data_IF_009273511414
#
_entry.id   IF_009273511414
#
_cell.length_a   1.000
_cell.length_b   1.000
_cell.length_c   1.000
_cell.angle_alpha   90.00
_cell.angle_beta   90.00
_cell.angle_gamma   90.00
#
_symmetry.space_group_name_H-M   'P 1'
#
loop_
_entity.id
_entity.type
_entity.pdbx_description
1 polymer ?
#
# COMPACT_ATOMS: atom_id res chain seq x y z
N UNK A 1 33.71 -4.55 -9.86
CA UNK A 1 32.41 -5.45 -10.27
C UNK A 1 32.16 -6.29 -8.62
N UNK A 2 32.76 -6.47 -7.74
CA UNK A 2 32.30 -7.03 -6.41
C UNK A 2 31.53 -6.25 -6.24
N UNK A 3 31.56 -4.50 -5.87
CA UNK A 3 30.90 -3.61 -5.18
C UNK A 3 29.17 -4.00 -6.12
N UNK A 4 29.36 -3.61 -7.13
CA UNK A 4 27.82 -3.93 -7.64
C UNK A 4 27.04 -5.27 -7.05
N UNK A 5 27.66 -6.47 -7.64
CA UNK A 5 27.49 -7.79 -6.95
C UNK A 5 26.76 -7.61 -5.77
N UNK A 6 27.64 -6.79 -4.65
CA UNK A 6 26.79 -6.89 -3.57
C UNK A 6 25.62 -5.51 -3.26
N UNK A 7 25.66 -5.22 -4.06
CA UNK A 7 24.40 -3.99 -4.37
C UNK A 7 22.88 -4.79 -5.08
N UNK A 8 23.19 -6.04 -5.95
CA UNK A 8 22.52 -6.69 -6.18
C UNK A 8 21.61 -7.44 -5.03
N UNK A 9 22.88 -8.12 -4.51
CA UNK A 9 22.55 -8.70 -3.49
C UNK A 9 22.11 -8.52 -1.68
N UNK A 10 21.72 -7.31 -1.62
CA UNK A 10 20.77 -6.27 -0.94
C UNK A 10 19.52 -5.80 -1.10
N UNK A 11 19.69 -5.51 -2.67
CA UNK A 11 18.42 -5.08 -3.25
C UNK A 11 17.67 -6.09 -3.23
N UNK A 12 17.89 -7.46 -3.70
CA UNK A 12 17.08 -8.81 -3.33
C UNK A 12 16.48 -8.97 -1.71
N UNK A 13 17.65 -8.95 -1.52
CA UNK A 13 17.07 -9.31 0.02
C UNK A 13 16.01 -8.44 0.78
N UNK A 14 15.95 -6.91 0.19
CA UNK A 14 15.06 -5.72 0.68
C UNK A 14 13.86 -5.86 0.20
N UNK A 15 14.03 -6.49 -0.96
CA UNK A 15 13.07 -7.09 -2.04
C UNK A 15 12.22 -7.87 -1.19
N UNK A 16 12.95 -8.67 -1.12
CA UNK A 16 12.50 -10.21 -0.18
C UNK A 16 11.66 -10.00 0.99
N UNK A 17 12.51 -8.67 2.23
CA UNK A 17 11.43 -8.50 3.40
C UNK A 17 10.80 -7.88 2.87
N UNK A 18 11.00 -6.68 2.10
CA UNK A 18 9.43 -5.62 1.80
C UNK A 18 8.06 -6.67 1.23
N UNK A 19 8.29 -7.53 0.53
CA UNK A 19 7.34 -8.37 -0.10
C UNK A 19 6.50 -9.33 1.24
N UNK A 20 7.34 -10.37 2.42
CA UNK A 20 6.91 -10.61 3.11
C UNK A 20 6.14 -10.11 4.57
N UNK A 21 6.78 -8.91 4.39
CA UNK A 21 6.20 -7.43 5.40
C UNK A 21 4.99 -7.65 4.80
N UNK A 22 4.49 -6.94 3.40
CA UNK A 22 3.62 -6.80 2.79
C UNK A 22 2.10 -7.76 2.99
N UNK A 23 2.86 -8.85 2.34
CA UNK A 23 2.35 -9.88 2.81
C UNK A 23 1.23 -10.01 4.28
N UNK A 24 2.27 -9.91 5.42
CA UNK A 24 1.47 -10.07 6.85
C UNK A 24 1.10 -9.10 7.28
N UNK A 25 1.23 -7.70 6.55
CA UNK A 25 0.21 -6.37 6.61
C UNK A 25 -1.06 -6.53 5.85
N UNK A 26 -0.98 -7.24 4.77
CA UNK A 26 -2.42 -7.50 3.70
C UNK A 26 -3.38 -8.29 4.22
N UNK A 27 -2.78 -9.55 4.57
CA UNK A 27 -3.62 -10.17 5.61
C UNK A 27 -4.23 -9.95 6.75
N UNK A 28 -3.63 -8.59 7.45
CA UNK A 28 -4.52 -8.59 8.75
C UNK A 28 -5.43 -7.12 8.00
N UNK A 29 -4.54 -6.56 7.01
CA UNK A 29 -5.94 -5.30 6.38
C UNK A 29 -7.16 -6.65 6.03
N UNK A 30 -7.11 -7.43 5.57
CA UNK A 30 -7.80 -8.26 4.65
C UNK A 30 -9.09 -8.77 6.05
N UNK A 31 -8.54 -9.17 7.01
CA UNK A 31 -8.93 -9.34 7.93
C UNK A 31 -9.97 -8.32 8.97
N UNK A 32 -9.40 -6.84 8.76
CA UNK A 32 -9.99 -5.52 9.08
C UNK A 32 -11.29 -5.71 8.31
N UNK A 33 -11.21 -5.56 6.81
CA UNK A 33 -11.67 -5.41 5.86
C UNK A 33 -13.47 -6.24 6.43
N UNK A 34 -13.31 -7.40 6.21
CA UNK A 34 -14.13 -8.86 6.14
C UNK A 34 -14.70 -8.45 7.69
N UNK A 35 -14.11 -8.18 8.19
CA UNK A 35 -15.34 -7.68 9.88
C UNK A 35 -15.31 -6.01 10.06
N UNK A 36 -15.31 -4.86 8.99
CA UNK A 36 -15.47 -3.48 9.41
C UNK A 36 -16.65 -3.54 8.16
N UNK A 37 -17.09 -4.16 6.76
CA UNK A 37 -17.59 -4.59 6.14
C UNK A 37 -19.18 -4.89 6.41
N UNK A 38 -19.36 -5.83 7.09
CA UNK A 38 -20.59 -5.95 8.16
C UNK A 38 -20.91 -4.83 9.33
N UNK A 39 -20.22 -4.34 9.55
CA UNK A 39 -20.09 -3.52 11.01
C UNK A 39 -20.86 -2.04 10.00
N UNK A 40 -20.14 -1.42 8.69
CA UNK A 40 -20.28 -0.26 8.63
C UNK A 40 -21.52 -0.75 7.91
N UNK A 41 -22.55 -1.81 7.07
CA UNK A 41 -23.25 -1.96 6.72
C UNK A 41 -24.27 -1.93 7.80
N UNK A 42 -24.56 -2.62 8.96
CA UNK A 42 -25.88 -2.35 10.32
C UNK A 42 -25.57 -1.21 10.66
N UNK A 43 -24.04 -0.43 11.14
CA UNK A 43 -24.47 1.02 11.33
C UNK A 43 -24.81 2.25 10.82
N UNK A 44 -25.00 2.24 9.53
CA UNK A 44 -25.45 2.80 8.45
C UNK A 44 -27.08 2.26 8.32
N UNK A 45 -27.32 1.02 8.01
CA UNK A 45 -28.55 0.65 8.11
C UNK A 45 -29.74 1.06 9.13
N UNK A 46 -29.06 1.12 10.41
CA UNK A 46 -29.55 1.69 11.70
C UNK A 46 -29.80 3.05 11.35
N UNK A 47 -28.52 4.04 11.22
CA UNK A 47 -28.45 5.21 11.20
C UNK A 47 -29.37 6.37 10.54
N UNK A 48 -29.29 5.76 9.09
CA UNK A 48 -30.31 6.27 8.42
C UNK A 48 -31.26 5.90 8.00
N UNK A 49 -32.28 5.44 8.80
CA UNK A 49 -33.56 4.96 8.89
C UNK A 49 -34.65 6.12 8.56
N UNK A 50 -35.33 5.53 7.89
CA UNK A 50 -36.68 6.74 7.29
C UNK A 50 -37.41 7.54 8.84
N UNK A 51 -37.72 5.68 8.90
CA UNK A 51 -38.77 6.07 10.51
C UNK A 51 -38.48 4.72 10.96
N UNK A 52 -38.88 4.92 12.05
CA UNK A 52 -39.01 3.48 13.22
C UNK A 52 -38.85 2.41 13.08
N UNK A 53 -39.56 1.61 11.83
CA UNK A 53 -39.98 0.88 11.46
C UNK A 53 -39.13 0.37 9.76
N UNK A 54 -38.30 1.42 9.43
CA UNK A 54 -37.46 0.71 8.14
C UNK A 54 -35.87 1.03 7.84
N UNK A 55 -35.50 -0.08 8.00
CA UNK A 55 -34.46 -0.31 8.08
C UNK A 55 -33.48 0.31 6.60
N UNK A 56 -32.48 1.37 6.75
CA UNK A 56 -31.86 1.49 5.34
C UNK A 56 -30.89 0.57 4.54
N UNK A 57 -31.23 -0.44 4.65
CA UNK A 57 -30.35 -1.90 3.59
C UNK A 57 -29.60 -1.12 2.42
N UNK A 58 -30.47 -0.56 1.76
CA UNK A 58 -30.25 -0.17 0.57
C UNK A 58 -28.56 0.99 0.85
N UNK A 59 -29.45 2.30 1.86
CA UNK A 59 -27.59 2.78 1.66
C UNK A 59 -26.74 2.27 2.48
N UNK A 60 -27.15 1.17 3.47
CA UNK A 60 -25.62 0.70 4.29
C UNK A 60 -24.99 -0.32 3.62
N UNK A 61 -25.53 -0.96 2.68
CA UNK A 61 -25.38 -2.12 1.25
C UNK A 61 -24.16 -1.22 0.55
N UNK A 62 -24.88 -0.10 0.24
CA UNK A 62 -24.05 0.81 -1.58
C UNK A 62 -22.81 1.19 -0.28
N UNK A 63 -22.91 1.99 0.92
CA UNK A 63 -21.80 2.77 1.80
C UNK A 63 -20.59 1.36 1.67
N UNK A 64 -21.21 -0.12 2.36
CA UNK A 64 -19.98 -1.06 2.82
C UNK A 64 -19.32 -1.36 1.60
N UNK A 65 -20.04 -1.16 0.35
CA UNK A 65 -19.26 -1.88 -1.00
C UNK A 65 -18.71 -0.59 -1.52
N UNK A 66 -19.20 0.58 -1.63
CA UNK A 66 -17.77 1.96 -1.67
C UNK A 66 -16.62 1.71 -0.62
N UNK A 67 -16.61 1.35 0.70
CA UNK A 67 -15.65 1.50 1.41
C UNK A 67 -14.52 0.51 1.19
N UNK A 68 -15.57 -1.47 0.69
CA UNK A 68 -14.42 -2.57 0.04
C UNK A 68 -13.13 -2.58 -0.72
N UNK A 69 -14.68 -1.27 -2.20
CA UNK A 69 -13.64 -0.99 -3.20
C UNK A 69 -12.53 -0.03 -2.93
N UNK A 70 -13.06 0.57 -1.68
CA UNK A 70 -11.47 2.33 -1.63
C UNK A 70 -10.42 1.18 -1.00
N UNK A 71 -10.85 0.14 -0.17
CA UNK A 71 -9.53 -0.30 0.87
C UNK A 71 -9.21 -1.29 0.19
N UNK A 72 -9.12 -1.54 -1.30
CA UNK A 72 -8.87 -2.92 -2.53
C UNK A 72 -7.87 -1.40 -3.07
N UNK A 73 -8.42 -0.40 -3.24
CA UNK A 73 -7.51 -0.15 -4.14
C UNK A 73 -6.35 0.61 -2.97
N UNK A 74 -6.93 1.19 -1.89
CA UNK A 74 -5.48 1.50 -1.00
C UNK A 74 -4.46 0.69 -1.11
N UNK A 75 -4.76 -0.69 -1.17
CA UNK A 75 -3.85 -1.86 -1.21
C UNK A 75 -3.38 -1.61 -1.97
N UNK A 76 -3.95 -1.74 -3.19
CA UNK A 76 -3.18 -1.65 -4.77
C UNK A 76 -2.20 -0.90 -4.56
N UNK A 77 -2.78 0.41 -3.96
CA UNK A 77 -1.70 1.70 -3.98
C UNK A 77 -0.74 1.64 -3.58
N UNK A 78 -0.86 1.04 -1.66
CA UNK A 78 -0.13 0.93 -1.31
C UNK A 78 1.54 0.21 -2.07
N UNK A 79 1.12 -1.26 -2.15
CA UNK A 79 1.93 -2.36 -3.21
C UNK A 79 2.99 -1.70 -4.05
N UNK A 80 2.20 -1.25 -5.30
CA UNK A 80 3.07 -0.36 -5.82
C UNK A 80 3.90 1.20 -5.43
N UNK A 81 3.20 1.31 -4.74
CA UNK A 81 4.62 2.24 -4.41
C UNK A 81 5.71 1.54 -3.33
N UNK A 82 5.35 0.82 -2.43
CA UNK A 82 6.45 -0.40 -1.96
C UNK A 82 7.51 -0.62 -3.55
N UNK A 83 7.24 -1.18 -4.09
CA UNK A 83 7.50 -1.83 -5.27
C UNK A 83 8.92 -0.79 -5.89
N UNK A 84 7.91 0.77 -6.08
CA UNK A 84 8.71 1.87 -6.63
C UNK A 84 10.26 2.11 -5.80
N UNK A 85 9.66 2.42 -4.97
CA UNK A 85 10.46 2.82 -3.07
C UNK A 85 11.44 1.72 -3.27
N UNK A 86 11.05 0.11 -3.56
CA UNK A 86 12.48 -0.42 -3.39
C UNK A 86 13.55 -0.69 -4.29
N UNK A 87 12.84 -0.33 -5.41
CA UNK A 87 13.75 -0.12 -7.01
C UNK A 87 14.19 1.17 -7.01
N UNK A 88 13.67 2.30 -6.26
CA UNK A 88 14.28 3.46 -6.51
C UNK A 88 15.92 3.57 -5.26
N UNK A 89 15.59 2.94 -4.42
CA UNK A 89 16.81 2.92 -2.95
C UNK A 89 17.87 2.73 -3.91
N UNK A 90 17.71 1.11 -4.60
CA UNK A 90 19.18 0.72 -4.86
C UNK A 90 19.83 1.93 -6.24
N UNK A 91 19.04 2.32 -6.75
CA UNK A 91 19.74 3.15 -7.66
C UNK A 91 19.95 4.60 -7.61
N UNK A 92 19.12 4.87 -6.13
CA UNK A 92 19.76 6.04 -5.71
C UNK A 92 21.03 5.68 -4.80
N UNK A 93 21.33 5.03 -4.24
CA UNK A 93 23.05 4.68 -3.49
C UNK A 93 23.77 4.37 -5.44
N UNK A 94 23.37 4.14 -6.12
CA UNK A 94 24.36 3.76 -7.39
C UNK A 94 24.80 5.47 -8.01
N UNK A 95 23.79 5.94 -8.10
CA UNK A 95 23.72 7.64 -7.95
C UNK A 95 24.69 8.56 -6.92
N UNK A 96 25.12 8.08 -5.84
CA UNK A 96 25.42 8.82 -4.83
C UNK A 96 26.66 8.63 -4.63
N UNK A 97 26.90 6.97 -5.22
CA UNK A 97 28.90 6.99 -5.22
C UNK A 97 29.46 7.74 -6.83
N UNK A 98 28.75 8.56 -7.35
CA UNK A 98 29.19 9.23 -8.58
C UNK A 98 29.79 10.81 -8.07
N UNK A 99 30.31 11.51 -8.55
CA UNK A 99 30.75 12.60 -7.93
C UNK A 99 30.01 13.19 -7.85
N UNK A 100 30.32 14.81 -7.32
CA UNK A 100 29.42 15.82 -7.06
C UNK A 100 29.74 16.95 -8.37
N UNK A 101 28.89 17.32 -9.08
CA UNK A 101 27.39 17.68 -8.45
C UNK A 101 26.47 16.72 -8.92
N UNK A 102 26.82 15.84 -10.33
CA UNK A 102 26.23 15.28 -11.17
C UNK A 102 25.35 14.39 -10.45
N UNK A 103 26.21 13.46 -9.47
CA UNK A 103 25.98 11.96 -8.72
C UNK A 103 24.49 12.94 -7.70
N UNK A 104 24.46 13.50 -7.28
CA UNK A 104 23.53 13.97 -6.15
C UNK A 104 22.14 14.11 -7.11
N UNK A 105 22.17 15.31 -8.16
CA UNK A 105 20.92 15.23 -9.13
C UNK A 105 20.38 14.29 -9.33
N UNK A 106 21.52 13.26 -9.94
CA UNK A 106 21.17 12.02 -10.51
C UNK A 106 20.36 10.89 -9.43
N UNK A 107 20.75 11.43 -8.24
CA UNK A 107 20.17 10.40 -7.20
C UNK A 107 18.78 11.25 -6.90
N UNK A 108 18.91 12.19 -6.69
CA UNK A 108 17.51 13.13 -6.22
C UNK A 108 16.35 12.57 -7.52
N UNK A 109 16.78 13.10 -8.30
CA UNK A 109 16.19 12.38 -9.69
C UNK A 109 15.51 11.35 -9.88
N UNK A 110 16.15 10.37 -8.78
CA UNK A 110 15.82 8.46 -9.13
C UNK A 110 14.82 8.42 -7.91
N UNK A 111 14.99 9.35 -6.31
CA UNK A 111 14.47 9.20 -5.88
C UNK A 111 13.05 9.58 -5.68
N UNK A 112 12.77 10.67 -6.56
CA UNK A 112 11.43 11.56 -6.47
C UNK A 112 10.96 11.55 -7.90
#
# INVERSE_FOLDING_TARGET
KEQNIKMVELYDAIGLGANSFLFSEYKLCAIFITLAFPCIMVLIAWGSRESDATWAWTSGTLSATSFAVGAITSMISGYIGMRVAVFSNARCTVGACGSAPEGWTSSFNTAF
#
